data_IF_737969575955
#
_entry.id   IF_737969575955
#
_cell.length_a   1.000
_cell.length_b   1.000
_cell.length_c   1.000
_cell.angle_alpha   90.00
_cell.angle_beta   90.00
_cell.angle_gamma   90.00
#
_symmetry.space_group_name_H-M   'P 1'
#
loop_
_entity.id
_entity.type
_entity.pdbx_description
1 polymer ?
#
# COMPACT_ATOMS: atom_id res chain seq x y z
N UNK A 1 2.58 69.77 -19.25
CA UNK A 1 1.62 69.38 -18.94
C UNK A 1 0.65 68.11 -18.52
N UNK A 2 0.40 68.64 -17.16
CA UNK A 2 -1.28 68.86 -17.57
C UNK A 2 -1.80 67.23 -17.72
N UNK A 3 -2.27 66.98 -16.19
CA UNK A 3 -3.86 66.43 -16.05
C UNK A 3 -4.64 67.00 -16.10
N UNK A 4 -5.67 66.69 -16.62
CA UNK A 4 -7.29 66.22 -15.55
C UNK A 4 -7.71 65.30 -15.64
N UNK A 5 -8.82 64.79 -14.72
CA UNK A 5 -10.34 64.28 -14.94
C UNK A 5 -11.30 63.88 -15.51
N UNK A 6 -11.32 62.56 -15.32
CA UNK A 6 -12.55 62.60 -14.69
C UNK A 6 -14.83 63.07 -15.39
N UNK A 7 -15.22 62.71 -15.90
CA UNK A 7 -16.67 62.52 -15.50
C UNK A 7 -17.75 62.30 -16.38
N UNK A 8 -18.70 61.09 -16.52
CA UNK A 8 -19.98 61.40 -16.78
C UNK A 8 -20.55 60.09 -17.33
N UNK A 9 -21.25 59.14 -16.45
CA UNK A 9 -22.63 58.92 -17.36
C UNK A 9 -24.07 59.58 -17.76
N UNK A 10 -24.70 59.57 -18.41
CA UNK A 10 -25.31 58.71 -18.02
C UNK A 10 -26.87 57.77 -18.93
N UNK A 11 -27.05 56.86 -18.60
CA UNK A 11 -28.22 56.21 -18.42
C UNK A 11 -29.45 56.65 -19.84
N UNK A 12 -29.67 55.26 -20.20
CA UNK A 12 -31.43 55.00 -20.45
C UNK A 12 -31.77 54.96 -21.53
N UNK A 13 -32.33 53.44 -22.18
CA UNK A 13 -33.57 53.50 -23.16
C UNK A 13 -33.42 53.44 -24.67
N UNK A 14 -33.81 52.94 -25.43
CA UNK A 14 -34.91 51.70 -25.54
C UNK A 14 -34.50 51.37 -27.34
N UNK A 15 -35.72 49.91 -26.88
CA UNK A 15 -36.20 49.92 -28.33
C UNK A 15 -35.62 48.43 -29.06
N UNK A 16 -35.96 47.16 -28.91
CA UNK A 16 -36.84 46.33 -29.30
C UNK A 16 -36.52 46.12 -31.00
N UNK A 17 -36.20 44.34 -30.99
CA UNK A 17 -36.54 43.44 -32.20
C UNK A 17 -35.69 42.15 -31.65
N UNK A 18 -36.63 41.49 -31.53
CA UNK A 18 -36.41 40.42 -31.47
C UNK A 18 -35.55 38.93 -32.43
N UNK A 19 -34.76 38.66 -32.27
CA UNK A 19 -34.86 37.01 -32.26
C UNK A 19 -34.59 35.59 -31.52
N UNK A 20 -35.69 35.18 -30.53
CA UNK A 20 -35.44 33.75 -29.87
C UNK A 20 -35.61 32.60 -30.48
N UNK A 21 -34.21 32.28 -30.87
CA UNK A 21 -34.56 30.64 -30.99
C UNK A 21 -34.66 29.51 -29.95
N UNK A 22 -35.86 29.09 -30.34
CA UNK A 22 -36.43 27.82 -28.95
C UNK A 22 -35.49 27.02 -29.39
N UNK A 23 -34.42 26.03 -28.73
CA UNK A 23 -33.68 25.33 -28.63
C UNK A 23 -34.41 23.89 -28.05
N UNK A 24 -35.69 23.44 -28.24
CA UNK A 24 -35.83 22.29 -27.70
C UNK A 24 -35.29 21.20 -27.18
N UNK A 25 -35.25 20.95 -25.67
CA UNK A 25 -34.85 20.05 -25.12
C UNK A 25 -35.88 18.92 -25.04
N UNK A 26 -35.26 17.33 -25.80
CA UNK A 26 -36.00 16.33 -26.14
C UNK A 26 -35.56 15.57 -24.39
N UNK A 27 -36.71 15.39 -23.54
CA UNK A 27 -36.18 14.44 -22.42
C UNK A 27 -36.74 12.94 -22.98
N UNK A 28 -35.78 12.06 -22.87
CA UNK A 28 -35.72 10.70 -23.33
C UNK A 28 -36.25 10.09 -22.04
N UNK A 29 -37.38 9.78 -21.65
CA UNK A 29 -38.17 8.76 -20.78
C UNK A 29 -37.75 7.71 -21.31
N UNK A 30 -36.40 7.32 -20.00
CA UNK A 30 -36.40 5.45 -19.99
C UNK A 30 -37.31 4.50 -19.17
N UNK A 31 -38.03 4.03 -19.95
CA UNK A 31 -38.83 2.89 -19.68
C UNK A 31 -38.08 2.10 -18.42
N UNK A 32 -38.32 2.05 -17.18
CA UNK A 32 -38.00 1.42 -15.85
C UNK A 32 -38.66 -0.57 -16.31
N UNK A 33 -37.99 -1.26 -17.17
CA UNK A 33 -38.30 -2.20 -17.05
C UNK A 33 -38.56 -3.04 -15.58
N UNK A 34 -39.38 -3.06 -15.12
CA UNK A 34 -39.88 -3.58 -13.83
C UNK A 34 -40.06 -5.44 -13.65
N UNK A 35 -39.10 -6.04 -13.46
CA UNK A 35 -39.61 -7.60 -13.64
C UNK A 35 -39.66 -7.91 -11.77
N UNK A 36 -41.35 -8.56 -12.03
CA UNK A 36 -41.79 -8.45 -11.08
C UNK A 36 -41.71 -10.41 -11.25
N UNK A 37 -41.33 -10.21 -9.81
CA UNK A 37 -41.35 -11.48 -9.14
C UNK A 37 -42.26 -12.18 -8.56
N UNK A 38 -43.23 -12.98 -8.29
CA UNK A 38 -44.02 -13.31 -7.67
C UNK A 38 -44.09 -13.79 -6.31
N UNK A 39 -45.36 -13.21 -5.14
CA UNK A 39 -44.75 -13.18 -3.74
C UNK A 39 -45.06 -14.69 -3.28
N UNK A 40 -44.81 -15.52 -3.10
CA UNK A 40 -44.99 -16.80 -2.26
C UNK A 40 -45.71 -16.49 -0.64
N UNK A 41 -46.76 -16.06 -0.55
CA UNK A 41 -47.45 -16.13 0.72
C UNK A 41 -46.95 -17.23 1.81
N UNK A 42 -46.83 -16.46 2.93
CA UNK A 42 -46.78 -17.04 3.86
C UNK A 42 -47.22 -16.24 5.17
N UNK A 43 -48.09 -16.17 5.71
CA UNK A 43 -48.79 -15.29 6.84
C UNK A 43 -48.91 -15.99 8.12
N UNK A 44 -47.61 -15.15 8.95
CA UNK A 44 -47.72 -15.43 10.47
C UNK A 44 -47.97 -14.22 10.68
N UNK A 45 -48.72 -13.67 12.28
CA UNK A 45 -48.80 -12.20 12.29
C UNK A 45 -48.00 -12.11 13.59
N UNK A 46 -47.78 -10.72 14.46
CA UNK A 46 -46.94 -10.74 15.36
C UNK A 46 -48.09 -10.24 17.04
N UNK A 47 -46.82 -10.95 17.83
CA UNK A 47 -47.75 -10.63 19.03
C UNK A 47 -46.53 -9.85 19.86
N UNK A 48 -47.13 -8.58 20.87
CA UNK A 48 -45.83 -7.75 21.52
C UNK A 48 -45.43 -8.32 23.14
N UNK A 49 -44.28 -7.48 23.07
CA UNK A 49 -44.41 -7.05 24.59
C UNK A 49 -44.64 -8.19 25.69
N UNK A 50 -43.28 -8.34 26.91
CA UNK A 50 -42.86 -8.52 27.86
C UNK A 50 -41.76 -7.70 28.57
N UNK A 51 -41.60 -6.91 29.26
CA UNK A 51 -40.03 -6.71 30.16
C UNK A 51 -39.98 -7.02 31.46
N UNK A 52 -39.08 -6.97 32.19
CA UNK A 52 -38.66 -7.07 33.52
C UNK A 52 -38.29 -8.46 33.87
N UNK A 53 -36.89 -8.22 34.58
CA UNK A 53 -36.09 -6.99 35.34
C UNK A 53 -35.32 -7.97 36.75
N UNK A 54 -34.49 -7.42 37.15
CA UNK A 54 -33.69 -7.53 38.76
C UNK A 54 -32.86 -9.17 39.16
N UNK A 55 -31.66 -8.54 39.17
CA UNK A 55 -30.79 -9.21 40.34
C UNK A 55 -29.77 -10.22 40.07
N UNK A 56 -28.45 -9.55 40.85
CA UNK A 56 -27.96 -9.81 41.74
C UNK A 56 -26.99 -10.86 41.66
N UNK A 57 -25.57 -10.68 42.04
CA UNK A 57 -24.82 -10.87 43.17
C UNK A 57 -23.52 -10.65 43.07
N UNK A 58 -22.24 -9.97 43.87
CA UNK A 58 -21.40 -9.68 43.95
C UNK A 58 -20.57 -10.61 44.66
N UNK A 59 -19.02 -10.23 44.46
CA UNK A 59 -17.99 -10.42 46.03
C UNK A 59 -17.55 -12.06 45.76
N UNK A 60 -16.47 -11.96 45.71
CA UNK A 60 -15.64 -12.47 46.48
C UNK A 60 -14.12 -12.69 46.29
N UNK A 61 -12.70 -11.91 46.72
CA UNK A 61 -11.43 -12.07 46.52
C UNK A 61 -10.99 -13.35 47.11
N UNK A 62 -9.93 -13.44 46.25
CA UNK A 62 -8.77 -14.28 46.76
C UNK A 62 -6.96 -14.74 47.00
N UNK A 63 -6.44 -14.47 47.37
CA UNK A 63 -4.68 -14.64 47.31
C UNK A 63 -4.65 -15.76 47.22
N UNK A 64 -3.27 -15.76 45.95
CA UNK A 64 -2.80 -16.94 46.80
C UNK A 64 -2.18 -17.79 45.76
N UNK A 65 -1.13 -17.83 44.82
CA UNK A 65 0.50 -18.31 45.51
C UNK A 65 0.96 -19.39 44.87
N UNK A 66 1.63 -19.66 43.73
CA UNK A 66 2.58 -20.46 43.77
C UNK A 66 2.83 -21.63 43.15
N UNK A 67 3.97 -22.08 43.11
CA UNK A 67 4.41 -23.45 42.89
C UNK A 67 4.39 -24.63 41.76
N UNK A 68 5.09 -24.88 40.92
CA UNK A 68 6.02 -25.67 40.02
C UNK A 68 5.81 -26.85 40.19
N UNK A 69 5.79 -27.59 39.30
CA UNK A 69 6.55 -28.56 39.00
C UNK A 69 6.27 -30.27 39.36
N UNK A 70 6.03 -31.11 39.44
CA UNK A 70 6.35 -32.77 39.26
C UNK A 70 5.46 -33.53 38.08
N UNK A 71 6.20 -34.00 37.12
CA UNK A 71 6.77 -34.76 37.24
C UNK A 71 5.75 -35.89 36.34
N UNK A 72 5.78 -36.52 34.82
CA UNK A 72 5.71 -37.98 34.57
C UNK A 72 4.95 -38.95 34.92
N UNK A 73 3.92 -40.27 34.94
CA UNK A 73 4.11 -40.70 33.98
C UNK A 73 3.17 -41.50 33.24
N UNK A 74 3.35 -42.28 32.32
CA UNK A 74 2.98 -43.65 32.14
C UNK A 74 1.01 -44.33 31.54
N UNK A 75 1.12 -45.03 30.68
CA UNK A 75 0.13 -45.77 30.09
C UNK A 75 -0.90 -45.26 29.47
N UNK A 76 -0.88 -45.66 28.15
CA UNK A 76 -1.18 -47.22 27.48
C UNK A 76 -1.87 -47.30 27.36
N UNK A 77 -2.20 -47.44 25.84
CA UNK A 77 -3.61 -48.87 25.79
C UNK A 77 -3.90 -48.23 23.44
N UNK A 78 -2.51 -49.07 22.60
CA UNK A 78 -2.88 -50.21 22.30
C UNK A 78 -4.51 -50.63 21.27
N UNK A 79 -4.20 -50.40 20.06
CA UNK A 79 -4.92 -51.48 19.34
C UNK A 79 -5.21 -50.96 17.63
N UNK A 80 -3.78 -52.12 17.30
CA UNK A 80 -3.89 -52.97 15.98
C UNK A 80 -4.13 -52.48 14.57
N UNK A 81 -3.19 -52.34 13.67
CA UNK A 81 -3.08 -53.39 12.61
C UNK A 81 -3.37 -53.59 11.76
N UNK A 82 -3.26 -53.41 10.39
CA UNK A 82 -2.83 -54.42 9.15
C UNK A 82 -2.89 -53.26 7.97
N UNK A 83 -2.12 -53.61 7.32
CA UNK A 83 -1.51 -54.37 6.55
C UNK A 83 -0.31 -54.41 5.14
N UNK A 84 0.78 -54.41 4.57
CA UNK A 84 1.59 -54.55 3.76
C UNK A 84 2.54 -53.70 2.97
N UNK A 85 3.95 -54.30 3.09
CA UNK A 85 5.33 -54.38 2.35
C UNK A 85 5.48 -53.67 1.35
N UNK A 86 6.56 -53.29 1.60
CA UNK A 86 7.66 -53.71 1.46
C UNK A 86 8.56 -53.57 0.51
N UNK A 87 9.87 -52.89 0.52
CA UNK A 87 11.77 -53.11 -0.30
C UNK A 87 12.78 -52.37 0.68
N UNK A 88 13.02 -52.80 1.88
CA UNK A 88 14.30 -52.30 2.19
C UNK A 88 15.83 -52.91 0.86
N UNK A 89 16.38 -51.86 0.98
CA UNK A 89 18.30 -52.03 0.79
C UNK A 89 18.86 -52.96 1.83
N UNK A 90 19.82 -54.01 1.63
CA UNK A 90 20.37 -54.83 2.75
C UNK A 90 21.70 -53.84 3.33
N UNK A 91 21.47 -54.70 4.87
CA UNK A 91 22.61 -54.29 5.37
C UNK A 91 23.61 -55.23 5.27
N UNK A 92 25.03 -54.84 5.03
CA UNK A 92 26.26 -55.86 4.72
C UNK A 92 26.70 -55.40 6.41
N UNK A 93 26.43 -56.40 7.11
CA UNK A 93 27.37 -56.90 8.26
C UNK A 93 28.96 -56.87 8.25
N UNK A 94 30.02 -55.96 8.17
CA UNK A 94 31.21 -56.38 8.31
C UNK A 94 31.71 -56.29 9.50
N UNK A 95 32.25 -57.83 10.31
CA UNK A 95 33.14 -57.47 11.59
C UNK A 95 33.88 -57.23 11.58
N UNK A 96 34.48 -56.39 12.89
CA UNK A 96 35.80 -56.44 13.36
C UNK A 96 36.92 -56.11 12.27
N UNK A 97 37.70 -54.53 12.62
CA UNK A 97 38.64 -54.58 12.55
C UNK A 97 39.11 -53.25 13.08
N UNK A 98 39.84 -53.12 14.57
CA UNK A 98 40.27 -52.24 15.27
C UNK A 98 41.69 -51.96 14.37
N UNK A 99 41.43 -50.37 14.12
CA UNK A 99 42.73 -49.11 13.89
C UNK A 99 42.76 -48.28 14.22
N UNK A 100 44.09 -47.79 14.78
CA UNK A 100 44.02 -46.45 15.28
C UNK A 100 44.20 -45.32 14.94
N UNK A 101 43.30 -44.40 15.57
CA UNK A 101 43.38 -42.72 15.39
C UNK A 101 43.57 -42.58 13.73
N UNK A 102 42.67 -42.31 12.96
CA UNK A 102 41.99 -40.89 12.23
C UNK A 102 40.86 -40.38 12.30
N UNK A 103 40.94 -39.26 12.27
CA UNK A 103 39.96 -38.06 12.67
C UNK A 103 39.13 -38.43 11.40
N UNK A 104 38.32 -39.02 10.86
CA UNK A 104 36.91 -38.52 9.96
C UNK A 104 36.63 -37.80 10.53
N UNK A 105 36.24 -36.40 9.88
CA UNK A 105 35.84 -35.26 9.71
C UNK A 105 34.51 -35.85 8.86
N UNK A 106 33.53 -36.41 9.35
CA UNK A 106 32.38 -36.60 8.87
C UNK A 106 31.78 -35.35 7.84
N UNK A 107 31.57 -35.20 6.65
CA UNK A 107 31.29 -34.02 5.77
C UNK A 107 29.72 -33.64 6.41
N UNK A 108 29.82 -32.79 7.16
CA UNK A 108 28.29 -32.33 7.44
C UNK A 108 28.01 -32.21 5.67
N UNK A 109 26.99 -32.56 5.28
CA UNK A 109 26.47 -32.41 3.78
C UNK A 109 25.49 -31.14 4.48
N UNK A 110 25.98 -30.10 4.29
CA UNK A 110 25.05 -28.96 4.56
C UNK A 110 24.55 -29.09 3.02
N UNK A 111 23.06 -29.56 2.88
CA UNK A 111 22.05 -29.57 1.69
C UNK A 111 21.58 -28.09 1.79
N UNK A 112 22.22 -26.98 0.95
CA UNK A 112 21.60 -26.11 0.94
C UNK A 112 20.66 -26.34 0.52
N UNK A 113 19.50 -26.38 0.62
CA UNK A 113 17.88 -26.83 0.01
C UNK A 113 17.77 -25.81 -0.86
N UNK A 114 17.73 -25.64 -2.07
CA UNK A 114 17.32 -24.50 -3.30
C UNK A 114 15.77 -23.59 -2.30
N UNK A 115 15.75 -22.55 -2.16
CA UNK A 115 14.68 -21.83 -1.85
C UNK A 115 13.84 -21.87 -3.36
N UNK A 116 12.72 -22.49 -2.84
CA UNK A 116 11.64 -22.54 -3.81
C UNK A 116 11.02 -21.46 -4.19
N UNK A 117 10.63 -20.72 -5.01
CA UNK A 117 9.81 -19.51 -5.35
C UNK A 117 8.30 -20.34 -4.70
N UNK A 118 7.46 -19.48 -3.74
CA UNK A 118 6.03 -19.44 -3.85
C UNK A 118 4.98 -19.52 -5.34
N UNK A 119 4.29 -20.29 -4.71
CA UNK A 119 3.44 -20.65 -6.45
C UNK A 119 1.78 -19.95 -6.05
N UNK A 120 1.65 -19.92 -4.84
CA UNK A 120 0.75 -18.94 -4.95
C UNK A 120 0.68 -17.86 -4.25
N UNK A 121 -0.30 -17.23 -3.80
CA UNK A 121 -0.31 -15.85 -2.64
C UNK A 121 -0.66 -16.01 -1.51
N UNK A 122 0.26 -15.62 -0.72
CA UNK A 122 -0.09 -15.92 0.96
C UNK A 122 -1.28 -15.25 1.51
N UNK A 123 -1.81 -15.54 2.80
CA UNK A 123 -2.48 -14.27 3.77
C UNK A 123 -2.46 -14.09 4.35
N UNK A 124 -1.61 -13.25 5.32
CA UNK A 124 -0.55 -13.04 6.20
C UNK A 124 -1.48 -12.10 7.49
N UNK A 125 -1.27 -12.78 8.68
CA UNK A 125 -1.96 -12.11 9.57
C UNK A 125 -0.84 -11.36 10.10
N UNK A 126 -1.04 -9.93 10.38
CA UNK A 126 0.12 -9.25 10.77
C UNK A 126 0.51 -9.26 12.66
N UNK A 127 1.79 -9.51 12.72
CA UNK A 127 1.96 -10.11 14.51
C UNK A 127 2.54 -8.70 15.33
N UNK A 128 2.30 -8.47 16.56
CA UNK A 128 3.45 -7.66 17.23
C UNK A 128 4.45 -7.49 16.94
N UNK A 129 4.96 -6.47 16.22
CA UNK A 129 6.38 -6.39 16.21
C UNK A 129 7.03 -6.52 14.43
N UNK A 130 5.69 -6.88 13.59
CA UNK A 130 6.02 -6.80 11.96
C UNK A 130 6.14 -5.11 11.69
N UNK A 131 6.39 -5.04 10.72
CA UNK A 131 6.69 -3.74 9.66
C UNK A 131 6.85 -4.78 8.31
N UNK A 132 6.32 -3.56 7.43
CA UNK A 132 7.00 -3.89 5.99
C UNK A 132 8.07 -4.51 5.58
N UNK A 133 8.89 -4.19 5.75
CA UNK A 133 10.50 -4.48 5.62
C UNK A 133 10.34 -6.35 5.82
N UNK A 134 10.08 -6.33 7.31
CA UNK A 134 10.36 -7.69 7.81
C UNK A 134 9.52 -8.51 7.10
N UNK A 135 8.66 -8.12 6.49
CA UNK A 135 6.94 -9.19 6.01
C UNK A 135 7.75 -9.19 4.40
N UNK A 136 8.12 -8.26 3.82
CA UNK A 136 8.53 -8.38 2.65
C UNK A 136 9.87 -9.50 2.57
N UNK A 137 10.87 -9.20 3.54
CA UNK A 137 12.09 -10.22 3.29
C UNK A 137 11.74 -11.26 3.27
N UNK A 138 10.94 -11.60 4.93
CA UNK A 138 10.15 -13.09 5.17
C UNK A 138 9.74 -14.11 3.91
N UNK A 139 9.44 -12.95 2.98
CA UNK A 139 8.31 -13.38 2.25
C UNK A 139 8.92 -13.34 0.32
N UNK A 140 10.62 -12.83 0.83
CA UNK A 140 10.99 -12.49 -0.54
C UNK A 140 10.64 -12.01 -1.61
N UNK A 141 9.96 -10.93 -1.38
CA UNK A 141 9.20 -9.69 -2.16
C UNK A 141 9.22 -8.20 -2.05
N UNK A 142 9.70 -7.44 -2.91
CA UNK A 142 9.63 -6.21 -3.01
C UNK A 142 8.81 -5.01 -1.73
N UNK A 143 8.81 -4.26 -1.07
CA UNK A 143 7.63 -3.49 -0.50
C UNK A 143 6.81 -3.17 -1.34
N UNK A 144 7.01 -2.48 -2.47
CA UNK A 144 6.55 -1.44 -3.54
C UNK A 144 5.71 -2.99 -3.64
N UNK A 145 5.94 -3.97 -4.19
CA UNK A 145 5.30 -5.15 -4.39
C UNK A 145 3.73 -5.44 -3.07
N UNK A 146 4.21 -5.59 -2.05
CA UNK A 146 3.22 -5.49 -0.71
C UNK A 146 2.66 -4.52 -0.62
N UNK A 147 2.84 -2.91 -1.18
CA UNK A 147 2.39 -2.01 -0.79
C UNK A 147 0.98 -2.31 -2.25
N UNK A 148 1.66 -2.59 -3.50
CA UNK A 148 0.32 -2.23 -4.50
C UNK A 148 -0.30 -3.81 -4.64
N UNK A 149 -0.33 -4.78 -3.88
CA UNK A 149 -0.38 -5.71 -3.67
C UNK A 149 -2.10 -5.46 -2.69
N UNK A 150 -2.11 -4.30 -1.73
CA UNK A 150 -3.04 -4.07 -0.82
C UNK A 150 -3.40 -2.75 -0.58
N UNK A 151 -4.86 -2.40 -1.02
CA UNK A 151 -5.00 -1.01 -1.74
C UNK A 151 -5.55 -0.21 -0.34
N UNK A 152 -5.32 -0.77 1.10
CA UNK A 152 -4.92 0.17 2.49
C UNK A 152 -3.28 0.80 2.09
N UNK A 153 -2.47 -0.18 2.31
CA UNK A 153 -1.15 -0.26 1.82
C UNK A 153 -0.87 0.85 0.83
N UNK A 154 -1.25 0.80 -0.26
CA UNK A 154 -1.56 1.47 -1.40
C UNK A 154 -2.08 3.34 -1.26
N UNK A 155 -2.89 3.15 -0.14
CA UNK A 155 -3.51 4.29 0.49
C UNK A 155 -2.26 5.16 1.42
N UNK A 156 -2.35 4.18 2.02
CA UNK A 156 -1.23 4.42 3.50
C UNK A 156 -0.14 3.20 3.45
N UNK A 157 1.08 3.45 3.17
CA UNK A 157 2.16 2.48 3.39
C UNK A 157 2.58 2.56 4.60
N UNK A 158 2.24 3.01 5.90
CA UNK A 158 2.61 2.57 6.91
C UNK A 158 1.38 2.20 7.92
N UNK A 159 0.45 2.19 6.78
CA UNK A 159 -1.03 1.44 7.85
C UNK A 159 -0.78 -0.30 8.08
N UNK A 160 -0.22 -0.25 9.01
CA UNK A 160 0.02 -1.91 9.61
C UNK A 160 -0.44 -1.88 11.18
N UNK A 161 -1.40 -2.67 10.94
CA UNK A 161 -2.47 -3.00 12.41
C UNK A 161 -2.32 -4.52 12.78
N UNK A 162 -1.88 -4.85 13.78
CA UNK A 162 -1.53 -6.12 14.54
C UNK A 162 -3.15 -6.87 14.30
N UNK A 163 -3.53 -8.03 13.36
CA UNK A 163 -4.38 -8.69 13.19
C UNK A 163 -4.85 -8.48 11.73
N UNK A 164 -3.93 -7.38 10.79
CA UNK A 164 -4.30 -7.00 9.28
C UNK A 164 -4.04 -7.95 8.98
N UNK A 165 -5.23 -8.53 7.71
CA UNK A 165 -5.08 -9.33 6.71
C UNK A 165 -4.08 -8.96 5.11
N UNK A 166 -2.76 -9.24 5.48
CA UNK A 166 -2.23 -8.40 3.65
C UNK A 166 -2.07 -10.01 2.94
N UNK A 167 -2.35 -9.77 1.71
CA UNK A 167 -1.82 -10.08 0.70
C UNK A 167 -0.55 -10.17 0.18
N UNK A 168 -0.05 -11.40 0.28
CA UNK A 168 1.73 -11.58 -0.06
C UNK A 168 1.73 -12.09 -1.59
N UNK A 169 2.20 -11.17 -2.12
CA UNK A 169 1.78 -12.14 -4.02
C UNK A 169 3.66 -13.11 -3.34
N UNK A 170 3.48 -13.78 -4.74
CA UNK A 170 4.57 -15.19 -4.96
C UNK A 170 5.60 -14.75 -5.25
N UNK A 171 5.74 -13.68 -6.39
CA UNK A 171 7.09 -13.13 -6.31
C UNK A 171 6.55 -11.28 -6.32
N UNK A 172 8.34 -10.52 -6.36
CA UNK A 172 7.92 -9.17 -6.89
C UNK A 172 7.46 -8.42 -8.06
N UNK A 173 6.45 -7.34 -8.42
CA UNK A 173 6.35 -6.74 -8.97
C UNK A 173 4.13 -6.46 -8.75
N UNK A 174 3.93 -6.55 -9.75
CA UNK A 174 2.59 -5.88 -9.66
C UNK A 174 0.97 -7.06 -9.63
N UNK A 175 0.65 -6.94 -8.68
CA UNK A 175 -0.70 -7.85 -8.60
C UNK A 175 -1.88 -6.79 -8.93
N UNK A 176 -2.24 -7.37 -10.38
CA UNK A 176 -3.51 -6.38 -10.93
C UNK A 176 -4.39 -7.54 -11.34
N UNK A 177 -5.75 -6.60 -11.31
CA UNK A 177 -6.90 -7.23 -11.29
C UNK A 177 -7.53 -6.99 -13.30
N UNK A 178 -7.13 -8.37 -13.16
CA UNK A 178 -7.84 -8.10 -14.67
C UNK A 178 -9.39 -7.20 -15.26
N UNK A 179 -9.27 -6.90 -16.50
CA UNK A 179 -10.54 -6.78 -17.19
C UNK A 179 -10.90 -6.94 -18.42
N UNK A 180 -12.06 -6.70 -19.08
CA UNK A 180 -12.57 -7.24 -19.84
C UNK A 180 -12.04 -6.55 -20.97
N UNK A 181 -11.67 -7.51 -21.84
CA UNK A 181 -10.54 -7.42 -22.86
C UNK A 181 -9.15 -6.77 -22.66
N UNK A 182 -8.92 -7.01 -21.57
CA UNK A 182 -7.16 -7.43 -21.46
C UNK A 182 -6.05 -8.64 -22.23
N UNK A 183 -5.49 -8.04 -22.51
CA UNK A 183 -4.38 -9.30 -23.13
C UNK A 183 -2.75 -9.13 -22.64
N UNK A 184 -2.33 -10.38 -22.41
CA UNK A 184 -1.19 -10.40 -21.56
C UNK A 184 -0.05 -9.07 -22.17
N UNK A 185 0.00 -8.78 -23.49
CA UNK A 185 0.98 -7.62 -23.95
C UNK A 185 0.66 -6.56 -23.65
N UNK A 186 -0.85 -6.44 -23.68
CA UNK A 186 -1.16 -4.53 -23.12
C UNK A 186 -0.74 -4.59 -21.50
N UNK A 187 -1.04 -5.81 -20.88
CA UNK A 187 -0.38 -5.38 -19.53
C UNK A 187 0.61 -5.73 -19.49
N UNK A 188 1.18 -6.29 -19.51
CA UNK A 188 2.80 -6.69 -19.76
C UNK A 188 3.50 -4.94 -20.03
N UNK A 189 3.06 -4.01 -21.38
CA UNK A 189 3.50 -2.99 -21.74
C UNK A 189 2.93 -1.33 -20.86
N UNK A 190 1.90 -1.79 -19.92
CA UNK A 190 1.12 -1.25 -18.87
C UNK A 190 2.07 -0.95 -17.98
N UNK A 191 2.17 -2.38 -17.45
CA UNK A 191 3.24 -1.98 -15.86
C UNK A 191 4.88 -2.53 -16.50
N UNK A 192 5.42 -2.19 -17.35
CA UNK A 192 6.98 -2.54 -17.75
C UNK A 192 7.04 -4.10 -16.89
N UNK A 193 6.41 -4.85 -17.54
CA UNK A 193 6.68 -6.20 -17.38
C UNK A 193 6.85 -6.79 -18.95
N UNK A 194 7.27 -8.37 -18.45
CA UNK A 194 7.64 -9.28 -19.51
C UNK A 194 6.84 -10.01 -20.05
N UNK A 195 6.35 -10.14 -21.22
CA UNK A 195 5.25 -11.18 -21.74
C UNK A 195 5.42 -12.71 -21.10
N UNK A 196 6.52 -12.94 -21.49
CA UNK A 196 7.05 -14.14 -21.64
C UNK A 196 7.15 -14.36 -20.03
N UNK A 197 7.86 -14.11 -18.90
CA UNK A 197 7.49 -13.90 -17.69
C UNK A 197 6.26 -14.15 -16.72
N UNK A 198 5.02 -13.54 -17.59
CA UNK A 198 3.60 -13.31 -17.00
C UNK A 198 2.98 -14.66 -17.80
N UNK A 199 3.42 -15.31 -18.48
CA UNK A 199 2.33 -16.19 -19.58
C UNK A 199 3.02 -17.25 -18.74
N UNK A 200 4.15 -17.84 -18.45
CA UNK A 200 4.77 -19.06 -17.71
C UNK A 200 4.69 -19.08 -15.79
N UNK A 201 4.69 -17.70 -15.71
CA UNK A 201 4.18 -17.83 -14.62
C UNK A 201 3.05 -19.21 -13.82
N UNK A 202 3.21 -19.58 -13.21
CA UNK A 202 2.47 -20.94 -12.36
C UNK A 202 1.11 -20.67 -11.86
N UNK A 203 1.33 -19.32 -11.13
CA UNK A 203 0.36 -18.32 -10.37
C UNK A 203 -0.71 -17.81 -11.31
N UNK A 204 -0.73 -17.62 -12.73
CA UNK A 204 -1.05 -16.94 -13.72
C UNK A 204 -1.87 -18.10 -14.72
N UNK A 205 -1.92 -18.99 -14.30
CA UNK A 205 -2.85 -20.12 -14.64
C UNK A 205 -2.75 -19.96 -16.61
N UNK A 206 -1.95 -19.38 -17.17
CA UNK A 206 -2.25 -18.89 -18.75
C UNK A 206 -1.88 -20.01 -19.67
N UNK A 207 -2.41 -20.65 -20.27
CA UNK A 207 -1.98 -21.80 -20.86
C UNK A 207 -2.69 -21.45 -22.47
N UNK A 208 -1.66 -21.72 -23.10
CA UNK A 208 -1.37 -21.30 -24.44
C UNK A 208 -2.24 -22.54 -25.24
N UNK A 209 -2.93 -22.14 -26.23
CA UNK A 209 -2.83 -20.58 -27.20
C UNK A 209 -4.00 -19.57 -26.81
N UNK A 210 -4.92 -20.20 -25.83
CA UNK A 210 -6.02 -19.18 -25.98
C UNK A 210 -5.57 -18.12 -24.65
N UNK A 211 -4.35 -17.79 -24.22
CA UNK A 211 -4.36 -16.99 -23.18
C UNK A 211 -5.47 -16.28 -22.57
N UNK A 212 -6.61 -16.35 -22.15
CA UNK A 212 -7.58 -16.20 -22.75
C UNK A 212 -7.73 -15.15 -20.90
N UNK A 213 -7.65 -13.97 -20.45
CA UNK A 213 -7.78 -13.27 -19.14
C UNK A 213 -9.38 -13.17 -19.31
N UNK A 214 -9.63 -13.89 -18.09
CA UNK A 214 -10.92 -13.84 -17.62
C UNK A 214 -11.10 -12.06 -16.60
N UNK A 215 -11.99 -11.56 -16.62
CA UNK A 215 -11.91 -10.30 -16.03
C UNK A 215 -12.64 -10.52 -14.51
N UNK A 216 -12.25 -10.02 -13.67
CA UNK A 216 -11.70 -10.25 -12.09
C UNK A 216 -10.83 -10.98 -11.69
N UNK A 217 -10.36 -11.81 -12.62
CA UNK A 217 -8.86 -12.34 -12.17
C UNK A 217 -7.47 -11.68 -11.52
N UNK A 218 -6.80 -12.29 -10.81
CA UNK A 218 -5.70 -11.80 -10.23
C UNK A 218 -4.68 -11.53 -11.03
N UNK A 219 -4.21 -11.30 -11.54
CA UNK A 219 -2.41 -11.67 -12.35
C UNK A 219 -1.83 -10.94 -11.86
N UNK A 220 -0.41 -11.80 -12.08
CA UNK A 220 0.62 -11.60 -11.43
C UNK A 220 1.55 -10.70 -12.26
N UNK A 221 2.25 -9.56 -12.25
CA UNK A 221 3.54 -9.26 -13.01
C UNK A 221 4.57 -9.20 -12.95
N UNK A 222 5.23 -10.31 -12.44
CA UNK A 222 6.70 -10.21 -12.02
C UNK A 222 7.77 -9.15 -12.91
N UNK A 223 8.24 -8.61 -11.77
CA UNK A 223 9.05 -7.55 -11.91
C UNK A 223 8.65 -6.11 -12.81
N UNK A 224 7.18 -5.94 -12.82
CA UNK A 224 6.02 -4.76 -13.34
C UNK A 224 6.11 -3.86 -12.25
N UNK A 225 6.22 -2.73 -12.53
CA UNK A 225 6.21 -1.53 -11.98
C UNK A 225 4.44 -1.11 -12.41
N UNK A 226 3.94 -0.46 -11.15
CA UNK A 226 2.88 0.85 -11.27
C UNK A 226 2.76 2.11 -11.98
N UNK A 227 2.72 2.18 -12.92
CA UNK A 227 2.77 3.54 -13.95
C UNK A 227 2.13 4.74 -13.06
N UNK A 228 3.25 5.71 -12.91
CA UNK A 228 2.97 6.89 -11.87
C UNK A 228 1.44 7.49 -12.55
N UNK A 229 0.85 7.63 -11.71
CA UNK A 229 -0.51 8.62 -11.70
C UNK A 229 -0.57 9.80 -10.80
N UNK A 230 -0.39 11.03 -11.54
CA UNK A 230 -0.63 12.02 -10.55
C UNK A 230 -2.13 12.17 -10.66
N UNK A 231 -2.23 12.25 -8.77
CA UNK A 231 -3.37 12.49 -7.77
C UNK A 231 -4.04 14.33 -8.43
N UNK A 232 -4.72 13.94 -9.48
CA UNK A 232 -5.27 15.09 -9.63
C UNK A 232 -6.36 16.01 -8.13
N UNK A 233 -5.99 17.33 -7.85
CA UNK A 233 -6.63 17.69 -7.11
C UNK A 233 -7.62 18.52 -7.21
N UNK A 234 -8.96 18.46 -7.13
CA UNK A 234 -10.06 19.08 -7.95
C UNK A 234 -10.82 20.22 -6.70
N UNK A 235 -10.25 21.33 -6.87
CA UNK A 235 -10.92 22.80 -6.34
C UNK A 235 -12.18 22.99 -6.82
N UNK A 236 -13.24 23.27 -6.65
CA UNK A 236 -14.57 23.68 -7.19
C UNK A 236 -15.21 23.01 -8.40
N UNK A 237 -14.41 21.88 -8.68
CA UNK A 237 -14.43 21.35 -10.15
C UNK A 237 -13.93 21.42 -10.96
N UNK A 238 -12.08 22.38 -10.82
CA UNK A 238 -11.62 22.14 -11.86
C UNK A 238 -10.05 21.35 -11.52
N UNK A 239 -9.84 20.42 -12.18
CA UNK A 239 -8.10 19.67 -12.17
C UNK A 239 -7.07 21.21 -11.89
N UNK A 240 -6.75 21.07 -10.52
CA UNK A 240 -5.90 22.38 -10.30
C UNK A 240 -4.42 22.42 -10.86
N UNK A 241 -4.03 21.22 -11.77
CA UNK A 241 -2.86 21.05 -12.29
C UNK A 241 -2.40 21.47 -13.57
N UNK A 242 -3.32 22.04 -14.33
CA UNK A 242 -3.26 22.61 -15.66
C UNK A 242 -2.55 24.18 -15.67
N UNK A 243 -2.11 24.99 -14.36
CA UNK A 243 -1.52 25.91 -14.84
C UNK A 243 -0.91 25.64 -13.60
N UNK A 244 -0.62 24.63 -13.03
CA UNK A 244 0.64 25.01 -11.74
C UNK A 244 2.25 25.48 -11.88
N UNK A 245 2.78 26.23 -11.03
CA UNK A 245 4.05 25.71 -11.38
C UNK A 245 4.55 24.80 -11.27
N UNK A 246 5.73 24.88 -12.35
CA UNK A 246 6.82 23.34 -12.44
C UNK A 246 8.09 23.75 -12.01
N UNK A 247 8.23 22.39 -11.21
CA UNK A 247 9.95 22.61 -10.65
C UNK A 247 10.66 22.26 -11.66
N UNK A 248 11.94 22.93 -11.44
CA UNK A 248 13.00 22.77 -12.25
C UNK A 248 13.79 21.28 -11.97
N UNK A 249 13.27 20.39 -10.90
CA UNK A 249 14.41 18.83 -10.66
C UNK A 249 15.58 19.43 -9.78
N UNK A 250 15.96 20.57 -9.63
CA UNK A 250 16.42 20.85 -8.85
C UNK A 250 16.33 21.11 -7.38
N UNK A 251 16.99 19.86 -6.60
CA UNK A 251 15.85 20.32 -5.42
C UNK A 251 16.82 20.50 -4.27
N UNK A 252 16.64 21.30 -3.08
CA UNK A 252 17.06 21.87 -1.88
C UNK A 252 16.55 20.85 -0.78
N UNK A 253 17.60 21.04 0.33
CA UNK A 253 17.29 20.02 1.69
C UNK A 253 16.11 20.70 2.38
N UNK A 254 15.13 19.52 2.42
CA UNK A 254 13.40 19.96 2.81
C UNK A 254 14.11 20.26 4.19
N UNK A 255 14.88 19.98 4.98
CA UNK A 255 14.65 20.56 6.62
C UNK A 255 16.23 20.79 6.77
N UNK A 256 16.65 20.93 8.30
CA UNK A 256 18.36 21.17 9.04
C UNK A 256 18.00 19.71 9.53
N UNK A 257 19.29 18.84 9.68
CA UNK A 257 18.99 17.90 10.83
C UNK A 257 20.63 17.13 10.55
N UNK A 258 20.45 15.77 10.85
CA UNK A 258 21.35 14.71 10.73
C UNK A 258 20.52 13.34 9.80
N UNK A 259 21.03 12.82 8.56
CA UNK A 259 20.33 11.68 8.29
C UNK A 259 20.19 10.52 9.32
N UNK A 260 19.32 9.87 9.85
CA UNK A 260 18.61 9.01 10.66
C UNK A 260 19.04 7.74 10.04
N UNK A 261 18.15 7.21 8.92
CA UNK A 261 18.13 6.44 8.05
C UNK A 261 17.76 6.92 6.55
N UNK A 262 18.31 6.14 6.41
CA UNK A 262 18.64 6.10 5.06
C UNK A 262 17.81 5.49 3.46
N UNK A 263 17.63 5.83 2.69
CA UNK A 263 17.19 5.41 0.80
C UNK A 263 17.58 3.94 1.20
N UNK A 264 16.59 2.91 1.38
CA UNK A 264 17.31 1.67 0.75
C UNK A 264 15.69 0.88 -0.28
N UNK A 265 16.31 0.48 -1.55
CA UNK A 265 15.50 -0.24 -2.17
C UNK A 265 14.71 -1.26 -1.56
N UNK A 266 13.24 -1.45 -1.42
CA UNK A 266 12.95 -2.30 -1.08
C UNK A 266 12.68 -2.35 0.62
N UNK A 267 13.34 -1.24 1.23
CA UNK A 267 13.84 -0.82 2.59
C UNK A 267 12.51 0.35 2.78
N UNK A 268 13.11 1.07 3.35
CA UNK A 268 13.29 2.79 3.64
C UNK A 268 12.85 3.36 2.57
N UNK A 269 11.91 4.01 2.59
CA UNK A 269 10.96 4.62 1.08
C UNK A 269 11.35 6.37 0.73
N UNK A 270 12.66 6.63 1.66
CA UNK A 270 12.83 8.02 1.60
C UNK A 270 14.44 8.42 2.53
N UNK A 271 14.79 9.26 3.17
CA UNK A 271 15.45 9.92 4.17
C UNK A 271 14.70 9.98 5.24
N UNK A 272 15.53 9.69 6.47
CA UNK A 272 14.91 10.58 7.71
C UNK A 272 16.10 11.59 8.18
N UNK A 273 15.48 12.55 8.31
CA UNK A 273 16.36 13.64 8.75
C UNK A 273 15.93 14.32 10.35
N UNK A 274 16.50 13.51 11.17
CA UNK A 274 16.31 13.76 12.52
C UNK A 274 16.91 15.28 13.22
N UNK A 275 15.99 15.58 13.83
CA UNK A 275 16.09 17.11 14.11
C UNK A 275 15.23 16.78 15.43
N UNK A 276 15.48 18.73 16.33
CA UNK A 276 14.12 19.12 17.29
C UNK A 276 12.84 18.91 16.69
N UNK A 277 11.68 18.78 17.68
CA UNK A 277 10.61 18.92 17.41
C UNK A 277 10.25 20.55 16.84
N UNK A 278 9.05 20.74 15.80
CA UNK A 278 9.55 22.32 15.10
C UNK A 278 9.95 22.93 14.43
N UNK A 279 11.16 22.37 14.05
CA UNK A 279 12.17 22.18 12.60
C UNK A 279 11.43 22.65 11.79
N UNK A 280 11.73 23.75 10.81
CA UNK A 280 11.01 24.12 10.12
C UNK A 280 11.14 23.15 8.87
N UNK A 281 10.09 22.63 8.24
CA UNK A 281 10.08 21.72 7.14
C UNK A 281 9.70 22.89 5.44
N UNK A 282 10.65 22.46 4.54
CA UNK A 282 10.62 23.28 3.36
C UNK A 282 10.56 22.58 2.02
N UNK A 283 9.53 23.21 1.00
CA UNK A 283 9.52 22.28 -0.48
C UNK A 283 10.63 22.17 -0.84
N UNK A 284 10.91 21.29 -1.46
CA UNK A 284 12.28 20.98 -1.78
C UNK A 284 12.11 21.02 -3.43
N UNK A 285 11.11 21.35 -4.15
CA UNK A 285 10.96 22.05 -5.13
C UNK A 285 9.67 22.87 -5.48
N UNK A 286 9.75 23.83 -6.57
CA UNK A 286 8.47 24.51 -6.80
C UNK A 286 6.96 23.37 -7.53
N UNK A 287 5.90 23.67 -6.92
CA UNK A 287 4.88 22.50 -7.19
C UNK A 287 3.86 22.95 -7.13
N UNK A 288 2.93 22.00 -6.95
CA UNK A 288 1.59 21.70 -6.20
C UNK A 288 1.55 20.79 -5.11
N UNK A 289 0.66 21.39 -3.90
CA UNK A 289 0.43 20.37 -2.90
C UNK A 289 -0.69 19.35 -3.53
N UNK A 290 -0.48 18.40 -3.29
CA UNK A 290 -1.42 17.28 -3.98
C UNK A 290 -2.56 16.55 -2.83
N UNK A 291 -1.28 17.04 -1.60
CA UNK A 291 -2.11 16.04 -0.10
C UNK A 291 -1.63 17.24 0.20
N UNK A 292 -2.39 17.88 1.37
CA UNK A 292 -1.56 18.20 2.99
C UNK A 292 -2.91 17.36 4.11
N UNK A 293 -2.53 16.75 4.68
CA UNK A 293 -3.79 16.15 5.43
C UNK A 293 -2.73 14.95 6.41
N UNK A 294 -3.48 14.34 7.27
CA UNK A 294 -3.58 12.88 7.49
C UNK A 294 -3.39 11.79 6.87
N UNK A 295 -2.38 10.86 6.68
CA UNK A 295 -2.47 10.08 5.43
C UNK A 295 -1.32 8.88 6.66
N UNK A 296 -2.18 7.94 6.71
CA UNK A 296 -2.18 6.93 8.38
C UNK A 296 -1.40 7.39 9.25
N UNK A 297 0.02 6.04 8.55
CA UNK A 297 1.20 6.01 9.67
C UNK A 297 2.22 7.09 9.12
N UNK A 298 2.30 7.86 8.01
CA UNK A 298 3.09 9.02 7.51
C UNK A 298 2.35 10.40 8.87
N UNK A 299 1.24 9.76 8.92
CA UNK A 299 0.72 10.89 9.91
C UNK A 299 0.18 11.94 9.56
N UNK A 300 0.51 13.11 9.83
CA UNK A 300 0.44 14.23 8.81
C UNK A 300 1.96 15.07 8.31
N UNK A 301 1.28 14.95 6.86
CA UNK A 301 2.31 14.96 5.90
C UNK A 301 1.61 15.83 4.21
N UNK A 302 2.51 16.26 3.43
CA UNK A 302 2.36 17.19 2.65
C UNK A 302 2.68 15.91 1.39
N UNK A 303 2.21 15.89 0.04
CA UNK A 303 2.62 15.50 -1.26
C UNK A 303 2.91 16.43 -2.11
N UNK A 304 3.92 16.94 -2.54
CA UNK A 304 3.91 18.00 -3.56
C UNK A 304 4.17 17.40 -5.27
N UNK A 305 3.36 17.40 -6.15
CA UNK A 305 3.89 17.12 -7.23
C UNK A 305 4.29 18.61 -7.99
N UNK A 306 5.81 18.32 -8.69
CA UNK A 306 6.06 19.50 -9.22
C UNK A 306 6.11 19.70 -10.79
N UNK A 307 5.07 18.56 -10.98
CA UNK A 307 4.69 18.92 -12.38
C UNK A 307 5.56 18.78 -13.75
N UNK A 308 6.91 18.14 -13.29
CA UNK A 308 7.81 17.55 -14.62
C UNK A 308 8.35 16.07 -14.31
N UNK A 309 7.06 15.33 -13.49
CA UNK A 309 7.87 13.97 -13.46
C UNK A 309 7.80 13.70 -11.99
N UNK A 310 8.42 14.88 -11.17
CA UNK A 310 8.93 14.38 -9.66
C UNK A 310 7.52 14.89 -9.03
N UNK A 311 7.69 13.78 -7.77
CA UNK A 311 6.45 13.99 -6.48
C UNK A 311 7.99 13.84 -5.67
N UNK A 312 7.54 14.87 -4.25
CA UNK A 312 8.15 14.89 -2.96
C UNK A 312 7.38 14.62 -1.85
N UNK A 313 7.12 13.78 -0.53
CA UNK A 313 6.41 13.60 0.51
C UNK A 313 7.20 13.85 1.47
N UNK A 314 6.42 15.12 2.75
CA UNK A 314 7.10 15.14 3.96
C UNK A 314 5.89 14.74 4.97
N UNK A 315 6.53 13.47 5.53
CA UNK A 315 5.73 13.02 6.85
C UNK A 315 5.94 13.55 7.69
N UNK A 316 5.50 13.18 9.19
CA UNK A 316 5.67 13.19 10.28
C UNK A 316 5.30 14.50 11.00
N UNK A 317 4.57 15.53 10.39
CA UNK A 317 4.80 16.71 10.75
C UNK A 317 4.43 17.00 11.90
N UNK A 318 4.69 17.95 12.70
CA UNK A 318 3.44 19.01 14.21
C UNK A 318 2.78 19.93 13.05
N UNK A 319 2.56 20.23 12.31
CA UNK A 319 1.91 21.24 11.67
C UNK A 319 2.50 21.12 9.79
N UNK A 320 1.17 21.76 9.22
CA UNK A 320 1.28 22.23 7.92
C UNK A 320 0.49 23.51 7.38
N UNK A 321 1.42 23.88 6.65
CA UNK A 321 0.97 25.38 6.06
C UNK A 321 -0.08 25.25 5.01
N UNK A 322 0.08 24.96 4.01
CA UNK A 322 -0.52 25.07 2.65
C UNK A 322 -1.43 23.74 2.97
N UNK A 323 -2.51 24.25 1.80
CA UNK A 323 -4.02 23.48 1.97
C UNK A 323 -3.66 22.88 0.78
N UNK A 324 -4.04 21.32 0.21
CA UNK A 324 -4.10 20.59 -0.44
C UNK A 324 -4.79 21.25 -1.98
N UNK A 325 -3.97 21.83 -3.54
CA UNK A 325 -4.02 22.44 -4.17
C UNK A 325 -3.31 24.03 -3.99
N UNK A 326 -2.36 24.12 -2.99
CA UNK A 326 -1.84 25.23 -3.04
C UNK A 326 -0.74 25.16 -3.95
N UNK A 327 -0.47 26.48 -4.38
CA UNK A 327 0.89 26.63 -5.12
C UNK A 327 1.85 26.35 -4.04
N UNK A 328 3.46 25.98 -4.32
CA UNK A 328 4.75 26.51 -3.69
C UNK A 328 5.67 26.90 -4.32
N UNK A 329 6.24 27.23 -3.64
CA UNK A 329 7.74 27.80 -4.25
C UNK A 329 8.80 26.65 -3.76
N UNK A 330 10.00 26.89 -4.63
CA UNK A 330 11.30 25.58 -4.04
C UNK A 330 11.67 27.08 -2.68
N UNK A 331 12.31 25.72 -1.48
CA UNK A 331 12.03 26.86 -0.26
C UNK A 331 11.57 27.26 0.27
N UNK A 332 9.96 27.16 0.33
CA UNK A 332 8.76 27.97 0.68
C UNK A 332 9.09 27.03 2.04
N UNK A 333 8.57 27.74 3.33
CA UNK A 333 8.42 26.63 4.15
C UNK A 333 6.60 26.06 4.22
N UNK A 334 6.48 24.65 4.44
CA UNK A 334 5.30 24.56 4.29
C UNK A 334 4.80 23.51 5.42
N UNK A 335 5.83 23.88 6.71
CA UNK A 335 5.50 22.98 7.71
C UNK A 335 5.83 22.42 8.83
N UNK A 336 6.30 21.62 10.10
CA UNK A 336 6.97 22.00 11.13
C UNK A 336 7.17 20.13 11.30
N UNK A 337 8.31 19.91 11.63
CA UNK A 337 8.67 18.46 12.01
C UNK A 337 8.20 18.05 12.95
N UNK A 338 7.66 16.56 13.60
CA UNK A 338 6.96 16.37 14.46
C UNK A 338 7.16 14.96 14.80
N UNK A 339 6.54 14.20 14.90
CA UNK A 339 6.53 13.15 15.47
C UNK A 339 5.15 12.13 15.63
N UNK A 340 4.46 12.49 14.38
CA UNK A 340 2.66 12.12 14.11
C UNK A 340 3.10 11.15 13.20
N UNK A 341 1.67 10.33 13.70
CA UNK A 341 1.78 8.76 12.50
C UNK A 341 2.46 7.46 13.43
N UNK A 342 3.30 6.88 12.32
CA UNK A 342 4.18 5.83 12.79
C UNK A 342 5.37 6.22 12.80
N UNK A 343 5.80 7.10 14.20
CA UNK A 343 6.97 7.58 14.13
C UNK A 343 8.16 7.26 15.50
N UNK A 344 9.10 6.76 16.18
CA UNK A 344 9.65 6.70 17.13
C UNK A 344 9.94 7.55 17.79
N UNK A 345 10.10 8.96 17.10
CA UNK A 345 10.96 10.00 17.43
C UNK A 345 10.92 11.18 16.50
N UNK A 346 11.52 12.68 17.27
CA UNK A 346 11.02 13.45 16.34
C UNK A 346 12.04 13.59 15.07
N UNK A 347 11.47 13.73 13.47
CA UNK A 347 12.51 13.48 12.44
C UNK A 347 11.13 14.24 11.09
N UNK A 348 11.67 14.22 10.46
CA UNK A 348 11.09 14.23 8.80
C UNK A 348 11.47 13.05 7.96
N UNK A 349 10.43 12.56 7.60
CA UNK A 349 10.67 11.33 6.17
C UNK A 349 10.23 12.14 5.36
N UNK A 350 11.36 11.98 4.47
CA UNK A 350 11.41 12.53 3.29
C UNK A 350 11.05 11.70 2.01
N UNK A 351 10.49 11.79 0.88
CA UNK A 351 10.29 10.79 -0.04
C UNK A 351 11.01 11.59 -1.32
N UNK A 352 11.28 10.95 -2.43
CA UNK A 352 11.32 11.30 -3.68
C UNK A 352 10.57 10.90 -4.82
N UNK A 353 9.81 10.90 -5.53
CA UNK A 353 9.09 9.86 -6.59
C UNK A 353 9.35 10.54 -7.78
N UNK A 354 10.27 10.10 -8.39
CA UNK A 354 10.35 10.08 -10.04
C UNK A 354 9.28 9.16 -11.23
N UNK A 355 8.83 9.71 -11.95
CA UNK A 355 7.76 8.47 -13.23
C UNK A 355 7.31 7.74 -12.55
N UNK A 356 7.05 7.77 -10.97
CA UNK A 356 5.88 7.17 -10.55
C UNK A 356 6.54 5.80 -9.35
N UNK A 357 7.99 5.45 -9.66
CA UNK A 357 8.74 5.15 -8.85
C UNK A 357 9.48 5.66 -7.75
N UNK A 358 9.33 5.12 -6.75
CA UNK A 358 10.55 5.80 -5.52
C UNK A 358 11.75 5.49 -6.49
N UNK A 359 12.54 6.70 -5.44
CA UNK A 359 14.07 7.17 -5.80
C UNK A 359 14.56 7.38 -4.94
N UNK A 360 16.21 7.32 -4.81
CA UNK A 360 17.05 7.78 -3.14
C UNK A 360 16.87 9.32 -3.55
N UNK A 361 16.82 9.69 -2.50
CA UNK A 361 16.41 11.37 -2.43
C UNK A 361 17.99 11.89 -2.72
N UNK A 362 19.23 11.52 -1.95
CA UNK A 362 20.30 11.85 -1.83
C UNK A 362 20.82 11.97 -3.81
N UNK A 363 20.09 11.88 -4.37
CA UNK A 363 20.61 11.17 -5.93
C UNK A 363 20.28 13.24 -6.22
N UNK A 364 19.06 13.52 -6.15
CA UNK A 364 18.71 15.10 -6.68
C UNK A 364 18.88 15.88 -5.44
N UNK A 365 18.81 16.01 -4.19
CA UNK A 365 19.76 16.56 -2.87
C UNK A 365 20.88 17.31 -3.53
N UNK A 366 21.31 18.46 -2.62
CA UNK A 366 22.55 18.78 -2.77
C UNK A 366 23.57 17.87 -1.95
N UNK A 367 24.98 17.73 -2.50
CA UNK A 367 26.02 17.13 -2.29
C UNK A 367 26.77 18.04 -1.17
#
# INVERSE_FOLDING_TARGET
MTIPHQAGYPNRGCGLCRAVAHATLLVLVGSVLVMSYPQLTGHVQPMADAGNDVRHASVVSGRGASLSAFVNDANASTDEATDAVGQGLPATVVSGATVAGDLFKLPLAQTIIPKRPRKDLVLYTVQAGDNLSTIAERYDVDIDTLIWANDKLEEDPDYLTIGQQLVIPPVSGVLYTAKDGDTVADIAKKFKGDVRTISELEYNKLVAPSMNIISGTKIMIPGGEKPYQPRLVYIGGNAVMVNAPRGGGRFVWPTTGYISTYFSAGGHRGIDIAGPPGTPVYAADAGVVILAGWDGGYGNCIIIDHGNGFQTLYAHLAAFYPQTGSNVRRGQAIGKMGSTGNSTGPHLHFEVLYGGGLVNPLKYLPQ
#
